data_IF_777661768150
#
_entry.id   IF_777661768150
#
_cell.length_a   1.000
_cell.length_b   1.000
_cell.length_c   1.000
_cell.angle_alpha   90.00
_cell.angle_beta   90.00
_cell.angle_gamma   90.00
#
_symmetry.space_group_name_H-M   'P 1'
#
loop_
_entity.id
_entity.type
_entity.pdbx_description
1 polymer ?
#
# COMPACT_ATOMS: atom_id res chain seq x y z
N UNK A 1 -15.90 -20.23 55.77
CA UNK A 1 -15.80 -21.03 54.63
C UNK A 1 -15.97 -19.69 53.52
N UNK A 2 -14.42 -18.82 52.76
CA UNK A 2 -14.60 -18.11 51.94
C UNK A 2 -14.53 -18.70 50.70
N UNK A 3 -15.58 -18.85 50.11
CA UNK A 3 -15.31 -19.33 48.52
C UNK A 3 -14.37 -18.50 47.70
N UNK A 4 -12.96 -19.14 47.19
CA UNK A 4 -12.51 -18.05 46.36
C UNK A 4 -12.63 -18.91 45.04
N UNK A 5 -13.35 -18.21 44.26
CA UNK A 5 -13.51 -17.84 42.75
C UNK A 5 -12.10 -18.17 42.41
N UNK A 6 -11.91 -18.90 41.10
CA UNK A 6 -10.51 -18.67 40.28
C UNK A 6 -10.71 -17.19 39.63
N UNK A 7 -10.24 -16.38 40.13
CA UNK A 7 -10.11 -15.11 38.95
C UNK A 7 -9.88 -15.60 37.83
N UNK A 8 -10.62 -15.42 36.34
CA UNK A 8 -10.22 -15.89 35.32
C UNK A 8 -9.01 -14.71 34.93
N UNK A 9 -8.32 -15.56 34.27
CA UNK A 9 -6.98 -14.76 33.59
C UNK A 9 -7.02 -13.67 32.78
N UNK A 10 -6.44 -12.42 32.70
CA UNK A 10 -6.51 -10.55 32.53
C UNK A 10 -7.02 -11.16 30.98
N UNK A 11 -8.06 -11.31 29.90
CA UNK A 11 -7.95 -11.06 28.40
C UNK A 11 -6.83 -10.15 28.03
N UNK A 12 -5.87 -10.87 27.07
CA UNK A 12 -5.03 -10.41 26.67
C UNK A 12 -5.20 -9.10 25.56
N UNK A 13 -5.48 -7.76 25.92
CA UNK A 13 -5.52 -6.76 25.50
C UNK A 13 -4.70 -6.88 23.57
N UNK A 14 -5.91 -7.09 23.10
CA UNK A 14 -6.26 -7.79 21.20
C UNK A 14 -4.44 -7.08 20.55
N UNK A 15 -4.48 -5.67 21.58
CA UNK A 15 -3.52 -4.69 20.39
C UNK A 15 -2.05 -5.37 21.30
N UNK A 16 -2.47 -6.07 22.20
CA UNK A 16 -0.93 -6.84 22.59
C UNK A 16 -0.41 -8.00 21.54
N UNK A 17 -1.16 -8.89 21.27
CA UNK A 17 -1.43 -9.92 20.72
C UNK A 17 -0.77 -9.27 19.40
N UNK A 18 -1.44 -8.51 18.49
CA UNK A 18 -1.12 -7.48 17.22
C UNK A 18 0.40 -7.29 17.52
N UNK A 19 0.90 -6.89 18.28
CA UNK A 19 2.31 -6.09 18.90
C UNK A 19 3.32 -7.88 19.01
N UNK A 20 2.69 -8.48 19.71
CA UNK A 20 3.72 -9.51 19.41
C UNK A 20 4.02 -10.84 18.29
N UNK A 21 2.95 -10.93 17.54
CA UNK A 21 3.00 -11.44 16.02
C UNK A 21 3.54 -10.45 14.86
N UNK A 22 3.67 -9.30 15.27
CA UNK A 22 4.62 -8.30 14.52
C UNK A 22 6.10 -8.51 15.07
N UNK A 23 6.25 -8.44 16.40
CA UNK A 23 7.48 -8.73 16.74
C UNK A 23 8.19 -9.88 16.58
N UNK A 24 7.72 -10.68 16.46
CA UNK A 24 7.94 -12.50 15.81
C UNK A 24 8.27 -12.76 14.58
N UNK A 25 7.19 -12.37 13.89
CA UNK A 25 7.29 -12.75 12.52
C UNK A 25 7.34 -11.45 11.23
N UNK A 26 7.74 -10.23 12.02
CA UNK A 26 7.94 -8.82 10.70
C UNK A 26 9.40 -9.43 10.45
N UNK A 27 9.91 -9.26 9.28
CA UNK A 27 11.47 -9.32 8.97
C UNK A 27 11.44 -8.12 7.73
N UNK A 28 12.51 -7.62 7.41
CA UNK A 28 12.95 -6.81 6.33
C UNK A 28 12.87 -7.25 5.32
N UNK A 29 11.86 -6.86 4.16
CA UNK A 29 11.59 -6.76 2.85
C UNK A 29 11.29 -5.87 1.96
N UNK A 30 11.39 -6.18 0.91
CA UNK A 30 11.59 -5.19 -0.48
C UNK A 30 9.87 -5.59 -0.87
N UNK A 31 9.59 -4.05 -1.83
CA UNK A 31 8.66 -4.02 -2.69
C UNK A 31 9.49 -3.36 -3.74
N UNK A 32 8.59 -4.18 -5.06
CA UNK A 32 9.01 -3.80 -6.25
C UNK A 32 8.14 -2.53 -7.06
N UNK A 33 7.74 -1.84 -7.25
CA UNK A 33 6.89 -0.81 -8.17
C UNK A 33 6.56 -1.51 -9.02
N UNK A 34 5.81 -1.77 -10.27
CA UNK A 34 5.40 -2.28 -11.02
C UNK A 34 5.17 -1.41 -11.96
N UNK A 35 3.78 -0.67 -11.68
CA UNK A 35 2.99 0.21 -12.12
C UNK A 35 2.35 0.70 -11.55
N UNK A 36 2.33 2.01 -11.90
CA UNK A 36 1.30 3.13 -11.83
C UNK A 36 -0.03 3.11 -12.67
N UNK A 37 -1.04 3.07 -12.47
CA UNK A 37 -2.36 2.92 -12.93
C UNK A 37 -3.41 3.37 -12.85
N UNK A 38 -4.78 3.22 -13.15
CA UNK A 38 -5.87 3.98 -12.64
C UNK A 38 -6.33 2.42 -12.17
N UNK A 39 -6.97 2.29 -11.18
CA UNK A 39 -7.50 1.26 -10.49
C UNK A 39 -9.30 1.31 -10.74
N UNK A 40 -9.55 0.18 -10.50
CA UNK A 40 -10.94 0.56 -9.74
C UNK A 40 -11.68 1.92 -9.50
N UNK A 41 -13.28 2.50 -9.52
CA UNK A 41 -13.84 3.92 -9.51
C UNK A 41 -12.53 4.94 -10.11
N UNK A 42 -11.54 5.02 -11.19
CA UNK A 42 -10.69 5.57 -11.33
C UNK A 42 -9.66 6.21 -9.88
N UNK A 43 -9.58 5.26 -9.15
CA UNK A 43 -8.47 5.74 -8.22
C UNK A 43 -7.11 5.17 -8.94
N UNK A 44 -6.33 6.27 -8.48
CA UNK A 44 -4.61 5.76 -8.66
C UNK A 44 -4.22 5.11 -7.98
N UNK A 45 -3.02 4.26 -8.22
CA UNK A 45 -2.34 3.63 -7.41
C UNK A 45 -1.12 3.14 -8.27
N UNK A 46 0.06 3.16 -7.47
CA UNK A 46 0.96 2.39 -7.37
C UNK A 46 0.86 1.26 -7.31
N UNK A 47 1.16 -0.10 -8.09
CA UNK A 47 1.00 -1.41 -8.12
C UNK A 47 2.55 -1.75 -7.72
N UNK A 48 2.61 -2.92 -6.91
CA UNK A 48 4.03 -3.68 -6.67
C UNK A 48 3.86 -5.24 -7.29
N UNK A 49 5.28 -5.68 -7.31
CA UNK A 49 4.63 -6.84 -7.90
C UNK A 49 4.55 -7.88 -7.66
N UNK A 50 4.40 -7.89 -6.00
CA UNK A 50 3.99 -9.24 -5.19
C UNK A 50 4.09 -8.79 -4.10
N UNK A 51 3.73 -10.11 -2.81
CA UNK A 51 4.69 -9.74 -1.54
C UNK A 51 5.25 -10.43 -1.42
N UNK A 52 6.20 -10.19 -1.07
CA UNK A 52 6.95 -11.07 -0.80
C UNK A 52 6.72 -12.42 0.70
N UNK A 53 7.81 -13.20 0.47
CA UNK A 53 7.40 -14.28 1.44
C UNK A 53 7.26 -13.93 2.74
N UNK A 54 8.24 -13.12 3.72
CA UNK A 54 8.61 -12.95 4.80
C UNK A 54 6.94 -12.04 5.23
N UNK A 55 6.40 -11.23 4.05
CA UNK A 55 5.06 -10.80 4.40
C UNK A 55 3.87 -11.42 4.32
N UNK A 56 4.07 -12.70 2.93
CA UNK A 56 2.50 -13.80 3.28
C UNK A 56 2.90 -14.18 4.42
N UNK A 57 4.01 -14.47 5.22
CA UNK A 57 4.19 -15.30 5.79
C UNK A 57 3.00 -14.86 7.44
N UNK A 58 4.06 -13.69 7.41
CA UNK A 58 3.46 -12.89 8.45
C UNK A 58 1.98 -12.77 8.18
N UNK A 59 1.26 -12.49 7.29
CA UNK A 59 -0.47 -11.80 6.92
C UNK A 59 -1.04 -13.19 6.90
N UNK A 60 -0.38 -14.61 6.70
CA UNK A 60 -0.76 -15.58 7.52
C UNK A 60 -0.75 -15.86 9.02
N UNK A 61 0.20 -15.57 9.23
CA UNK A 61 0.24 -15.48 11.23
C UNK A 61 -0.89 -14.45 11.53
N UNK A 62 -1.05 -13.62 11.37
CA UNK A 62 -2.30 -12.33 11.38
C UNK A 62 -3.55 -12.82 11.13
N UNK A 63 -3.99 -13.57 9.85
CA UNK A 63 -5.13 -13.79 10.06
C UNK A 63 -5.52 -15.34 10.72
N UNK A 64 -4.65 -16.14 11.56
CA UNK A 64 -4.56 -16.87 12.20
C UNK A 64 -5.46 -16.31 13.15
N UNK A 65 -4.63 -15.09 13.84
CA UNK A 65 -5.38 -14.28 15.19
C UNK A 65 -7.10 -14.39 15.15
N UNK A 66 -8.07 -14.96 15.66
CA UNK A 66 -9.01 -14.49 16.32
C UNK A 66 -9.69 -13.58 16.53
N UNK A 67 -8.73 -11.99 16.79
CA UNK A 67 -9.01 -10.63 17.35
C UNK A 67 -9.15 -9.85 16.04
N UNK A 68 -9.04 -10.32 15.06
CA UNK A 68 -8.52 -9.71 13.79
C UNK A 68 -10.04 -10.10 12.68
N UNK A 69 -10.83 -9.00 12.12
CA UNK A 69 -11.63 -9.39 11.49
C UNK A 69 -11.04 -9.97 9.84
N UNK A 70 -12.31 -10.60 8.78
CA UNK A 70 -11.46 -11.41 8.04
C UNK A 70 -10.92 -10.30 6.82
N UNK A 71 -9.66 -10.79 6.65
CA UNK A 71 -8.82 -9.51 5.34
C UNK A 71 -9.96 -8.88 4.42
N UNK A 72 -9.76 -7.89 4.20
CA UNK A 72 -10.12 -6.62 3.50
C UNK A 72 -9.61 -7.45 2.03
N UNK A 73 -10.54 -7.13 0.68
CA UNK A 73 -10.06 -7.66 -0.70
C UNK A 73 -9.16 -6.30 -0.79
N UNK A 74 -8.46 -5.10 -0.26
CA UNK A 74 -7.88 -3.99 -0.69
C UNK A 74 -6.64 -4.49 0.05
N UNK A 75 -6.21 -5.14 0.93
CA UNK A 75 -5.19 -5.42 1.36
C UNK A 75 -4.57 -6.98 0.96
N UNK A 76 -4.89 -7.30 -0.42
CA UNK A 76 -4.63 -8.78 -0.40
C UNK A 76 -3.60 -8.64 -1.53
N UNK A 77 -3.46 -7.53 -1.85
CA UNK A 77 -2.33 -7.30 -3.07
C UNK A 77 -1.44 -6.11 -2.97
N UNK A 78 -0.19 -6.04 -2.76
CA UNK A 78 0.74 -4.80 -2.66
C UNK A 78 0.16 -3.76 -3.38
N UNK A 79 -0.31 -2.65 -3.02
CA UNK A 79 -0.44 -0.97 -3.50
C UNK A 79 -0.41 0.07 -2.94
N UNK A 80 0.06 0.90 -3.38
CA UNK A 80 -0.04 2.10 -2.49
C UNK A 80 -0.99 3.32 -3.33
N UNK A 81 -1.96 3.75 -2.68
CA UNK A 81 -3.24 4.84 -3.47
C UNK A 81 -2.20 6.02 -3.34
N UNK A 82 -2.83 7.06 -4.41
CA UNK A 82 -2.14 8.29 -4.48
C UNK A 82 -3.07 9.05 -4.46
N UNK A 83 -4.56 8.60 -5.15
CA UNK A 83 -4.86 9.83 -5.31
C UNK A 83 -6.67 8.61 -5.72
N UNK A 84 -7.74 10.03 -5.97
CA UNK A 84 -9.10 9.53 -6.40
C UNK A 84 -9.71 10.46 -7.08
N UNK A 85 -10.31 10.56 -8.00
CA UNK A 85 -11.50 11.55 -7.95
C UNK A 85 -11.85 12.13 -6.91
N UNK A 86 -12.48 13.46 -7.42
CA UNK A 86 -13.03 14.41 -6.61
C UNK A 86 -14.49 13.95 -6.82
N UNK A 87 -15.13 14.41 -5.60
CA UNK A 87 -16.64 14.10 -5.02
C UNK A 87 -17.34 14.57 -6.54
N UNK A 88 -19.03 13.58 -6.59
CA UNK A 88 -19.32 14.36 -8.20
C UNK A 88 -18.71 13.64 -9.63
N UNK A 89 -17.39 13.63 -9.43
CA UNK A 89 -16.61 13.13 -10.83
C UNK A 89 -17.04 11.79 -11.00
N UNK A 90 -17.16 11.79 -12.52
CA UNK A 90 -16.39 10.39 -13.10
C UNK A 90 -15.97 10.65 -14.28
N UNK A 91 -14.97 9.57 -14.18
CA UNK A 91 -14.15 9.48 -15.36
C UNK A 91 -14.53 9.50 -16.90
N UNK A 92 -14.69 9.98 -17.63
CA UNK A 92 -15.00 10.05 -19.08
C UNK A 92 -13.87 8.96 -19.74
N UNK A 93 -14.25 8.28 -20.75
CA UNK A 93 -13.85 7.95 -21.78
C UNK A 93 -12.40 7.99 -21.84
N UNK A 94 -12.32 9.37 -22.56
CA UNK A 94 -11.33 10.31 -22.97
C UNK A 94 -10.40 10.55 -21.79
N UNK A 95 -10.94 10.91 -20.76
CA UNK A 95 -9.85 11.32 -19.61
C UNK A 95 -9.69 9.91 -19.42
N UNK A 96 -9.98 8.65 -19.02
CA UNK A 96 -9.08 7.54 -18.64
C UNK A 96 -7.97 6.93 -20.19
N UNK A 97 -8.55 7.51 -21.18
CA UNK A 97 -7.15 6.74 -22.26
C UNK A 97 -6.24 8.16 -21.84
N UNK A 98 -6.48 9.60 -22.22
CA UNK A 98 -5.55 10.22 -21.34
C UNK A 98 -4.54 9.77 -19.63
N UNK A 99 -5.47 9.59 -19.30
CA UNK A 99 -4.21 9.24 -17.54
C UNK A 99 -3.47 7.80 -18.27
N UNK A 100 -3.99 6.90 -19.26
CA UNK A 100 -3.46 5.62 -19.11
C UNK A 100 -2.42 6.23 -20.20
N UNK A 101 -2.54 7.50 -20.79
CA UNK A 101 -1.04 7.34 -21.36
C UNK A 101 -0.36 7.89 -20.18
N UNK A 102 -0.55 8.97 -19.41
CA UNK A 102 0.27 9.21 -18.39
C UNK A 102 0.71 8.70 -17.52
N UNK A 103 0.21 7.32 -17.41
CA UNK A 103 0.24 6.52 -16.30
C UNK A 103 1.71 5.44 -17.54
N UNK A 104 1.63 5.07 -18.78
CA UNK A 104 2.75 4.70 -18.87
C UNK A 104 3.71 5.69 -19.72
N UNK A 105 4.23 7.12 -19.80
CA UNK A 105 5.09 7.84 -19.61
C UNK A 105 5.13 7.50 -18.40
N UNK A 106 4.78 7.32 -17.21
CA UNK A 106 6.19 7.71 -15.67
C UNK A 106 6.15 6.27 -15.63
N UNK A 107 5.73 4.94 -16.02
CA UNK A 107 5.89 3.48 -15.92
C UNK A 107 7.57 3.94 -16.48
N UNK A 108 7.51 4.19 -17.79
CA UNK A 108 8.36 4.07 -19.18
C UNK A 108 9.77 5.05 -18.32
N UNK A 109 9.66 6.22 -17.74
CA UNK A 109 10.03 7.20 -17.05
C UNK A 109 10.79 6.43 -16.15
N UNK A 110 10.46 6.22 -15.13
CA UNK A 110 10.12 5.89 -13.27
C UNK A 110 10.89 4.47 -13.13
N UNK A 111 9.18 3.29 -13.57
CA UNK A 111 9.39 2.13 -12.80
C UNK A 111 10.23 1.14 -14.01
N UNK A 112 10.51 1.12 -15.43
CA UNK A 112 11.21 0.39 -16.41
C UNK A 112 12.68 0.86 -16.63
N UNK A 113 12.90 1.75 -15.79
CA UNK A 113 14.74 1.82 -15.88
C UNK A 113 15.16 0.80 -16.14
N UNK A 114 16.59 0.66 -16.03
CA UNK A 114 17.56 -0.63 -16.01
C UNK A 114 18.15 -0.94 -14.76
N UNK A 115 17.77 0.08 -13.84
CA UNK A 115 18.57 0.26 -12.66
C UNK A 115 16.74 -0.41 -11.69
N UNK A 116 16.61 -1.58 -11.18
CA UNK A 116 15.78 -2.09 -10.56
C UNK A 116 15.39 -1.38 -9.80
N UNK A 117 14.46 -0.28 -9.11
CA UNK A 117 14.20 0.14 -7.94
C UNK A 117 13.33 -0.24 -6.79
N UNK A 118 13.94 -0.70 -5.57
CA UNK A 118 13.36 -1.59 -4.79
C UNK A 118 13.22 -0.37 -3.44
N UNK A 119 12.04 -0.69 -2.92
CA UNK A 119 11.62 0.06 -1.71
C UNK A 119 11.62 -1.21 -0.37
N UNK A 120 12.99 -1.00 0.37
CA UNK A 120 13.12 -1.93 1.10
C UNK A 120 12.81 -0.93 2.82
N UNK A 121 12.02 -2.03 3.12
CA UNK A 121 11.41 -1.51 4.19
C UNK A 121 11.85 -2.46 5.70
N UNK A 122 12.36 -1.56 7.08
CA UNK A 122 12.84 -1.83 7.69
C UNK A 122 12.22 -2.02 9.34
N UNK A 123 10.80 -1.33 9.19
CA UNK A 123 9.83 -1.37 10.19
C UNK A 123 8.38 -1.18 9.45
N UNK A 124 7.80 -1.95 10.17
CA UNK A 124 6.14 -1.73 10.53
C UNK A 124 5.75 -0.79 11.34
N UNK A 125 4.68 -0.47 10.95
CA UNK A 125 3.28 0.51 11.82
C UNK A 125 2.20 0.32 11.74
N UNK A 126 2.06 0.05 13.56
CA UNK A 126 0.21 -0.01 13.48
C UNK A 126 -0.22 1.71 13.60
N UNK A 127 -1.19 1.82 12.84
CA UNK A 127 -1.77 3.39 13.08
C UNK A 127 -3.18 3.20 13.13
N UNK A 128 -3.48 3.80 13.86
CA UNK A 128 -5.11 4.54 14.59
C UNK A 128 -4.69 5.84 13.33
N UNK A 129 -5.89 6.13 12.60
CA UNK A 129 -6.18 7.10 12.08
C UNK A 129 -8.28 7.74 11.89
N UNK A 130 -7.69 9.01 11.77
CA UNK A 130 -9.11 9.47 11.22
C UNK A 130 -9.50 9.54 10.16
N UNK A 131 -9.09 9.22 9.19
CA UNK A 131 -9.41 9.17 8.32
C UNK A 131 -8.33 7.91 7.14
N UNK A 132 -9.25 6.94 5.84
CA UNK A 132 -8.66 6.10 5.29
C UNK A 132 -7.26 6.54 4.66
N UNK A 133 -7.27 8.17 3.84
CA UNK A 133 -5.91 8.44 3.17
C UNK A 133 -5.02 8.65 4.15
N UNK A 134 -5.13 7.96 5.17
CA UNK A 134 -3.92 8.39 6.42
C UNK A 134 -3.03 9.78 6.81
N UNK A 135 -3.97 10.98 5.88
CA UNK A 135 -3.74 12.37 6.14
C UNK A 135 -3.60 12.58 7.90
N UNK A 136 -4.65 12.16 8.31
CA UNK A 136 -4.90 12.36 9.77
C UNK A 136 -4.42 11.05 10.51
N UNK A 137 -3.18 10.75 10.97
CA UNK A 137 -2.72 9.71 12.33
C UNK A 137 -2.71 10.21 13.70
N UNK A 138 -3.46 9.20 14.01
CA UNK A 138 -3.96 9.38 15.78
C UNK A 138 -3.20 9.25 16.30
N UNK A 139 -2.21 7.78 16.11
CA UNK A 139 -1.31 6.75 16.69
C UNK A 139 -0.28 6.11 15.38
N UNK A 140 0.81 6.37 15.59
CA UNK A 140 1.55 5.64 14.40
C UNK A 140 2.62 5.01 15.77
N UNK A 141 2.83 3.65 15.65
CA UNK A 141 3.48 2.61 16.68
C UNK A 141 4.37 2.03 15.62
N UNK A 142 5.43 2.25 15.61
CA UNK A 142 6.58 1.65 15.17
C UNK A 142 7.31 0.59 15.48
N UNK A 143 7.21 -0.81 14.77
CA UNK A 143 7.57 -2.19 15.51
C UNK A 143 8.37 -2.27 13.90
N UNK A 144 9.96 -1.89 14.85
CA UNK A 144 11.30 -2.85 14.13
C UNK A 144 11.52 -4.33 13.61
N UNK A 145 11.44 -4.11 12.39
CA UNK A 145 11.28 -5.47 11.38
C UNK A 145 12.75 -6.26 11.94
N UNK A 146 13.14 -7.48 12.16
CA UNK A 146 13.99 -8.23 12.25
C UNK A 146 14.27 -8.34 10.76
N UNK A 147 16.04 -8.41 10.90
CA UNK A 147 16.95 -8.72 9.67
C UNK A 147 16.93 -10.34 9.01
N UNK A 148 16.28 -10.62 8.39
CA UNK A 148 16.52 -11.69 7.80
C UNK A 148 16.92 -12.54 7.35
N UNK A 149 18.33 -11.89 7.26
CA UNK A 149 19.90 -12.18 6.28
C UNK A 149 20.65 -11.12 6.38
N UNK A 150 22.35 -11.69 5.96
CA UNK A 150 22.82 -10.44 5.82
C UNK A 150 22.46 -10.01 4.33
N UNK A 151 22.49 -8.82 4.00
CA UNK A 151 21.45 -7.91 2.50
C UNK A 151 22.24 -8.58 1.69
N UNK A 152 21.91 -9.38 1.25
CA UNK A 152 22.50 -9.61 -0.05
C UNK A 152 21.88 -9.24 -1.44
N UNK A 153 22.32 -8.53 -1.91
CA UNK A 153 22.11 -7.73 -2.92
C UNK A 153 21.51 -8.27 -3.76
N UNK A 154 21.36 -9.37 -4.33
CA UNK A 154 20.59 -10.63 -5.71
C UNK A 154 18.69 -10.41 -4.62
N UNK A 155 18.73 -9.93 -4.27
CA UNK A 155 17.33 -9.93 -3.55
C UNK A 155 16.33 -9.51 -4.98
N UNK A 156 16.56 -10.36 -6.02
CA UNK A 156 15.89 -10.50 -7.47
C UNK A 156 14.52 -11.28 -7.33
N UNK A 157 14.63 -12.52 -6.08
CA UNK A 157 13.80 -13.70 -6.05
C UNK A 157 12.73 -13.25 -4.65
N UNK A 158 12.68 -12.29 -4.33
CA UNK A 158 11.73 -11.84 -3.10
C UNK A 158 9.98 -11.98 -3.50
N UNK A 159 9.81 -12.17 -4.29
CA UNK A 159 8.48 -13.12 -4.57
C UNK A 159 8.41 -13.69 -5.29
N UNK A 160 7.54 -14.83 -5.20
CA UNK A 160 7.17 -16.18 -5.66
C UNK A 160 6.53 -15.76 -7.17
N UNK A 161 7.11 -16.85 -8.07
CA UNK A 161 6.24 -16.89 -9.19
C UNK A 161 4.84 -16.80 -9.29
N UNK A 162 3.86 -17.66 -8.13
CA UNK A 162 2.76 -17.99 -8.20
C UNK A 162 2.10 -16.31 -7.73
N UNK A 163 2.64 -15.77 -6.97
CA UNK A 163 2.44 -14.24 -6.34
C UNK A 163 2.41 -13.35 -7.06
N UNK A 164 3.65 -13.18 -8.22
CA UNK A 164 3.58 -12.32 -9.05
C UNK A 164 2.55 -12.01 -10.60
N UNK A 165 2.63 -13.75 -10.40
CA UNK A 165 1.37 -14.05 -11.91
C UNK A 165 -0.02 -14.10 -10.99
N UNK A 166 -0.27 -14.13 -10.03
CA UNK A 166 -1.77 -13.76 -9.02
C UNK A 166 -2.15 -12.24 -9.44
N UNK A 167 -1.11 -11.41 -8.93
CA UNK A 167 -0.63 -9.52 -8.90
C UNK A 167 -0.75 -9.59 -10.23
N UNK A 168 -0.31 -9.92 -11.24
CA UNK A 168 -0.40 -9.57 -12.34
C UNK A 168 -1.81 -9.65 -13.87
N UNK A 169 -2.62 -10.59 -13.24
CA UNK A 169 -3.94 -10.85 -13.32
C UNK A 169 -4.70 -9.68 -13.15
N UNK A 170 -4.51 -9.03 -12.06
CA UNK A 170 -5.10 -7.78 -11.16
C UNK A 170 -4.79 -6.65 -12.58
N UNK A 171 -3.76 -6.72 -13.15
CA UNK A 171 -3.27 -5.49 -13.71
C UNK A 171 -3.60 -5.62 -15.01
N UNK A 172 -3.89 -6.96 -15.96
CA UNK A 172 -4.61 -7.11 -16.95
C UNK A 172 -6.05 -6.89 -17.30
N UNK A 173 -6.50 -6.64 -16.58
CA UNK A 173 -7.83 -6.18 -16.57
C UNK A 173 -8.04 -4.37 -17.20
N UNK A 174 -7.00 -3.83 -16.43
CA UNK A 174 -6.87 -2.46 -16.75
C UNK A 174 -6.07 -1.84 -18.00
N UNK A 175 -5.69 -3.08 -18.68
CA UNK A 175 -4.99 -2.83 -20.13
C UNK A 175 -5.52 -2.18 -21.26
N UNK A 176 -6.68 -2.49 -21.21
CA UNK A 176 -7.78 -2.49 -22.37
C UNK A 176 -9.09 -1.44 -21.79
N UNK A 177 -8.47 0.03 -22.61
CA UNK A 177 -9.21 1.03 -21.61
C UNK A 177 -10.67 0.56 -22.39
N UNK A 178 -11.01 -0.05 -23.40
CA UNK A 178 -12.80 -0.23 -23.65
C UNK A 178 -13.35 -0.99 -22.63
N UNK A 179 -12.58 -1.91 -22.43
CA UNK A 179 -13.59 -3.22 -21.44
C UNK A 179 -13.02 -2.47 -19.94
N UNK A 180 -12.48 -1.87 -19.75
CA UNK A 180 -12.17 -1.34 -18.37
C UNK A 180 -12.56 -0.18 -17.82
N UNK A 181 -12.95 0.76 -18.96
CA UNK A 181 -13.78 2.08 -18.80
C UNK A 181 -14.65 1.76 -17.86
N UNK A 182 -15.81 1.18 -17.83
CA UNK A 182 -16.86 0.89 -17.05
C UNK A 182 -16.70 0.47 -15.76
N UNK A 183 -15.46 -0.09 -14.96
CA UNK A 183 -15.16 -0.59 -13.79
C UNK A 183 -14.20 0.54 -13.10
N UNK A 184 -13.79 1.64 -14.11
CA UNK A 184 -12.72 2.47 -13.58
C UNK A 184 -13.44 4.38 -13.26
N UNK A 185 -14.75 3.97 -14.55
CA UNK A 185 -15.61 5.21 -14.27
C UNK A 185 -17.05 5.02 -13.03
N UNK A 186 -17.28 3.56 -12.64
CA UNK A 186 -17.82 3.73 -11.68
C UNK A 186 -17.84 4.57 -10.19
N UNK A 187 -18.89 4.60 -9.88
CA UNK A 187 -18.91 5.63 -8.36
C UNK A 187 -18.66 4.09 -7.28
N UNK A 188 -17.78 5.43 -6.76
CA UNK A 188 -17.48 4.39 -5.39
C UNK A 188 -16.18 5.13 -5.02
N UNK A 189 -15.48 5.18 -3.61
CA UNK A 189 -14.05 5.73 -3.58
C UNK A 189 -13.60 7.08 -4.06
N UNK A 190 -14.28 7.91 -3.98
CA UNK A 190 -13.79 9.28 -4.15
C UNK A 190 -13.41 10.30 -3.01
N UNK A 191 -13.04 11.31 -3.05
CA UNK A 191 -12.62 12.20 -2.18
C UNK A 191 -12.80 11.86 -0.67
N UNK A 192 -14.48 12.11 -0.23
CA UNK A 192 -15.07 11.65 0.79
C UNK A 192 -14.94 10.32 1.42
N UNK A 193 -14.72 9.75 0.64
CA UNK A 193 -14.27 8.19 1.19
C UNK A 193 -13.49 8.29 1.69
N UNK A 194 -11.79 8.93 1.27
CA UNK A 194 -10.58 8.73 2.15
C UNK A 194 -10.62 9.63 2.59
N UNK A 195 -11.41 10.53 3.08
CA UNK A 195 -10.86 11.69 3.86
C UNK A 195 -11.92 12.29 4.80
N UNK A 196 -13.08 11.40 4.70
CA UNK A 196 -14.38 11.39 5.86
C UNK A 196 -13.81 11.12 7.08
N UNK A 197 -14.54 11.50 8.13
CA UNK A 197 -13.80 11.12 9.35
C UNK A 197 -14.56 9.33 9.95
N UNK A 198 -13.53 9.04 10.08
CA UNK A 198 -14.01 7.53 10.34
C UNK A 198 -13.00 6.98 11.43
N UNK A 199 -12.63 6.84 12.34
CA UNK A 199 -11.23 6.35 13.24
C UNK A 199 -11.43 4.67 12.18
N UNK A 200 -10.24 4.45 12.44
CA UNK A 200 -9.93 2.96 11.73
C UNK A 200 -8.25 2.46 12.23
N UNK A 201 -7.97 1.54 11.87
CA UNK A 201 -6.69 1.19 12.38
C UNK A 201 -6.09 0.13 11.54
N UNK A 202 -4.71 0.25 11.00
CA UNK A 202 -4.15 -0.78 10.12
C UNK A 202 -2.50 -0.92 10.32
N UNK A 203 -1.98 -1.95 9.65
CA UNK A 203 -1.20 -2.32 9.77
C UNK A 203 -0.51 -2.00 8.13
N UNK A 204 0.81 -0.52 8.44
CA UNK A 204 1.16 -0.36 7.18
C UNK A 204 3.14 -0.33 7.15
N UNK A 205 3.44 -0.13 5.63
CA UNK A 205 4.48 0.57 5.48
C UNK A 205 4.38 1.72 4.68
N UNK A 206 5.35 2.52 5.74
CA UNK A 206 5.15 4.35 4.96
C UNK A 206 6.39 4.14 3.95
N UNK A 207 5.81 4.92 2.79
CA UNK A 207 6.52 5.20 1.55
C UNK A 207 7.61 6.25 2.04
N UNK A 208 7.32 7.18 2.74
CA UNK A 208 8.49 7.62 3.13
C UNK A 208 9.55 7.23 3.85
N UNK A 209 9.23 6.11 4.56
CA UNK A 209 10.39 5.32 5.48
C UNK A 209 11.04 4.38 4.79
N UNK A 210 11.06 4.07 3.16
CA UNK A 210 11.22 3.44 2.36
C UNK A 210 12.83 3.70 1.80
N UNK A 211 13.61 2.83 1.99
CA UNK A 211 15.21 3.03 1.59
C UNK A 211 15.44 1.96 -0.16
N UNK A 212 15.94 3.08 -0.95
CA UNK A 212 16.18 2.40 -2.13
C UNK A 212 16.93 1.52 -2.49
N UNK A 213 17.75 1.35 -1.43
CA UNK A 213 18.70 0.20 -1.25
C UNK A 213 18.67 -0.26 0.43
N UNK A 214 19.61 -1.83 -0.01
CA UNK A 214 19.42 -2.39 1.17
C UNK A 214 20.42 -1.42 2.23
N UNK A 215 21.33 -0.76 1.81
CA UNK A 215 22.24 -0.21 2.31
C UNK A 215 21.81 1.19 2.64
N UNK A 216 21.63 2.45 3.58
CA UNK A 216 21.76 3.86 2.86
C UNK A 216 22.65 4.33 2.03
N UNK A 217 22.55 4.04 1.20
CA UNK A 217 23.80 4.87 0.13
C UNK A 217 23.58 6.36 0.28
N UNK A 218 24.78 7.21 0.63
CA UNK A 218 24.85 8.55 0.75
C UNK A 218 24.31 9.24 -0.60
N UNK A 219 24.43 8.77 -1.59
CA UNK A 219 23.69 9.34 -2.71
C UNK A 219 22.34 8.77 -3.87
N UNK A 220 21.70 8.70 -2.82
CA UNK A 220 20.21 7.13 -3.29
C UNK A 220 19.83 9.05 -3.77
N UNK A 221 19.46 9.42 -4.88
CA UNK A 221 19.02 10.46 -5.89
C UNK A 221 17.51 10.11 -5.83
N UNK A 222 16.80 8.67 -5.91
CA UNK A 222 15.68 8.36 -7.05
C UNK A 222 14.87 8.38 -5.47
N UNK A 223 13.53 9.00 -5.42
CA UNK A 223 12.45 8.76 -4.25
C UNK A 223 11.14 8.40 -5.02
N UNK A 224 10.47 7.53 -4.75
CA UNK A 224 9.29 7.50 -5.23
C UNK A 224 8.19 8.37 -5.16
N UNK A 225 8.20 9.08 -3.98
CA UNK A 225 7.18 10.22 -3.65
C UNK A 225 7.44 11.64 -4.11
N UNK A 226 9.30 11.79 -4.82
CA UNK A 226 9.02 12.90 -5.75
C UNK A 226 8.78 12.54 -7.24
N UNK A 227 9.24 11.38 -7.72
CA UNK A 227 8.70 11.16 -8.81
C UNK A 227 7.04 11.28 -8.78
N UNK A 228 6.68 10.59 -8.05
CA UNK A 228 4.82 11.10 -7.83
C UNK A 228 4.28 12.24 -7.92
N UNK A 229 5.12 13.18 -7.20
CA UNK A 229 5.00 14.56 -7.15
C UNK A 229 4.74 15.03 -8.65
N UNK A 230 6.29 14.58 -9.65
CA UNK A 230 6.23 15.24 -10.96
C UNK A 230 4.69 14.50 -11.66
N UNK A 231 4.23 13.41 -11.47
CA UNK A 231 2.65 13.12 -12.21
C UNK A 231 1.96 13.16 -12.05
N UNK A 232 1.77 13.86 -10.37
CA UNK A 232 0.40 14.61 -9.88
C UNK A 232 0.24 16.06 -10.70
N UNK A 233 1.83 16.77 -10.41
CA UNK A 233 1.67 17.78 -11.47
C UNK A 233 1.34 17.89 -13.02
N UNK A 234 1.87 16.56 -13.96
CA UNK A 234 1.07 16.11 -15.24
C UNK A 234 0.02 16.14 -14.86
N UNK A 235 -0.65 15.21 -14.57
CA UNK A 235 -2.25 14.88 -14.26
C UNK A 235 -3.03 16.04 -14.06
N UNK A 236 -2.62 16.76 -13.36
CA UNK A 236 -2.89 18.57 -12.78
C UNK A 236 -3.17 19.49 -13.48
N UNK A 237 -2.46 19.84 -14.86
CA UNK A 237 -2.58 20.16 -15.92
C UNK A 237 -3.03 19.95 -17.04
N UNK A 238 -2.88 18.20 -17.30
CA UNK A 238 -3.73 17.48 -18.40
C UNK A 238 -5.04 17.51 -17.89
N UNK A 239 -5.59 17.17 -16.60
CA UNK A 239 -7.27 17.21 -16.25
C UNK A 239 -7.28 17.97 -14.97
N UNK A 240 -7.31 19.31 -14.83
CA UNK A 240 -7.61 19.82 -14.21
C UNK A 240 -9.25 19.99 -13.40
N UNK A 241 -8.92 20.17 -12.11
CA UNK A 241 -9.96 19.63 -11.07
C UNK A 241 -10.57 18.86 -11.06
N UNK A 242 -9.80 17.00 -11.64
CA UNK A 242 -10.60 16.19 -11.53
C UNK A 242 -10.39 14.77 -10.17
N UNK A 243 -8.72 15.45 -10.35
CA UNK A 243 -8.42 14.70 -8.29
C UNK A 243 -8.04 15.00 -7.34
N UNK A 244 -8.06 14.38 -6.67
CA UNK A 244 -7.49 14.37 -5.25
C UNK A 244 -6.22 13.72 -5.25
N UNK A 245 -5.28 14.81 -5.24
CA UNK A 245 -3.92 13.31 -4.61
C UNK A 245 -3.83 13.66 -3.36
N UNK A 246 -3.36 12.65 -2.35
CA UNK A 246 -2.74 12.42 -0.95
C UNK A 246 -1.65 12.92 -0.73
N UNK A 247 -1.36 13.70 0.10
CA UNK A 247 0.10 14.08 0.61
C UNK A 247 0.96 12.84 0.89
N UNK A 248 2.06 13.35 0.66
CA UNK A 248 3.54 12.27 0.53
C UNK A 248 3.85 11.65 1.13
N UNK A 249 3.30 12.24 2.53
CA UNK A 249 3.54 11.99 3.80
C UNK A 249 2.86 11.10 3.91
N UNK A 250 1.95 11.08 3.73
CA UNK A 250 0.39 10.03 4.11
C UNK A 250 0.51 8.34 3.07
N UNK A 251 1.48 8.97 2.27
CA UNK A 251 1.73 7.14 1.52
C UNK A 251 1.82 6.20 2.27
N UNK A 252 1.36 4.92 1.85
CA UNK A 252 1.39 3.60 2.16
C UNK A 252 1.42 2.71 1.67
N UNK A 253 1.63 1.34 2.13
CA UNK A 253 1.26 -0.28 1.84
C UNK A 253 0.45 -0.24 3.16
N UNK A 254 -0.61 -0.42 2.70
CA UNK A 254 -1.77 -1.53 3.92
C UNK A 254 -0.89 -2.89 3.28
N UNK A 255 -0.60 -3.73 4.97
CA UNK A 255 -0.18 -5.27 5.21
C UNK A 255 -1.41 -5.65 5.46
N UNK A 256 -1.94 -4.92 6.25
CA UNK A 256 -3.55 -5.43 6.78
C UNK A 256 -4.17 -4.27 7.73
N UNK A 257 -5.78 -4.53 7.40
CA UNK A 257 -6.41 -3.62 8.01
C UNK A 257 -6.82 -4.41 9.51
N UNK A 258 -6.79 -3.82 10.60
CA UNK A 258 -7.45 -3.62 11.83
C UNK A 258 -8.86 -4.51 12.34
N UNK A 259 -8.97 -2.41 11.82
CA UNK A 259 -10.79 -2.66 12.25
C UNK A 259 -11.47 -1.99 10.75
#
# INVERSE_FOLDING_TARGET
MEDSSPESPPQADGRSEIKNILREHSYTFALIPYKLMVSWNGVLVVAFKGWPDTVLNLKSKLNESELLVKENPGSMWPKCTIGCLKDRKRLKYEELVKLNELCEEFNNEELRSEKRKHLYFRKLNITVYESRSHERVLVNEKIAATVYRPIDLSFDSCVDQSEEERVKGIYFETLDPETYWFNASKDGNREKHYREPKIGSSIVAWIREAWNTPIRAVNDEWHLTRALKGFEDKVKRALPGLYSFFDQESLHVTIRAIT
#
